data_IF_646439166934
#
_entry.id   IF_646439166934
#
_cell.length_a   1.000
_cell.length_b   1.000
_cell.length_c   1.000
_cell.angle_alpha   90.00
_cell.angle_beta   90.00
_cell.angle_gamma   90.00
#
_symmetry.space_group_name_H-M   'P 1'
#
loop_
_entity.id
_entity.type
_entity.pdbx_description
1 polymer ?
#
# COMPACT_ATOMS: atom_id res chain seq x y z
N UNK A 1 -10.81 33.49 36.82
CA UNK A 1 -10.56 32.55 35.73
C UNK A 1 -10.21 32.92 34.42
N UNK A 2 -9.08 32.56 33.37
CA UNK A 2 -10.01 32.78 31.95
C UNK A 2 -10.50 31.27 31.99
N UNK A 3 -11.74 32.18 31.25
CA UNK A 3 -12.59 31.04 30.36
C UNK A 3 -12.00 29.61 29.55
N UNK A 4 -12.39 28.86 29.82
CA UNK A 4 -11.54 27.52 29.01
C UNK A 4 -11.39 27.72 27.26
N UNK A 5 -12.16 28.67 27.31
CA UNK A 5 -12.96 28.94 25.52
C UNK A 5 -11.16 29.98 24.92
N UNK A 6 -10.87 31.08 25.87
CA UNK A 6 -10.32 31.85 25.95
C UNK A 6 -8.66 31.01 25.48
N UNK A 7 -8.14 29.63 26.11
CA UNK A 7 -7.28 28.90 25.89
C UNK A 7 -7.60 27.87 24.81
N UNK A 8 -8.78 27.16 24.89
CA UNK A 8 -8.67 25.86 23.66
C UNK A 8 -9.40 26.82 22.75
N UNK A 9 -9.79 27.89 22.14
CA UNK A 9 -9.92 27.88 20.66
C UNK A 9 -8.63 28.23 19.60
N UNK A 10 -7.60 28.91 20.55
CA UNK A 10 -6.37 29.14 19.30
C UNK A 10 -5.96 28.05 19.30
N UNK A 11 -6.11 27.34 20.26
CA UNK A 11 -5.46 25.42 20.35
C UNK A 11 -5.93 24.92 19.71
N UNK A 12 -7.30 24.66 19.62
CA UNK A 12 -7.73 24.20 18.30
C UNK A 12 -7.97 24.47 17.17
N UNK A 13 -7.57 25.85 16.60
CA UNK A 13 -7.48 26.25 15.46
C UNK A 13 -5.58 25.90 14.87
N UNK A 14 -5.24 26.37 15.70
CA UNK A 14 -3.45 25.79 15.30
C UNK A 14 -3.28 24.25 15.02
N UNK A 15 -4.19 23.09 15.50
CA UNK A 15 -4.21 21.47 15.50
C UNK A 15 -5.07 21.70 14.16
N UNK A 16 -6.11 22.18 13.89
CA UNK A 16 -6.64 22.28 12.59
C UNK A 16 -5.72 22.74 11.76
N UNK A 17 -5.30 23.36 11.24
CA UNK A 17 -4.11 24.17 10.65
C UNK A 17 -3.03 22.89 10.48
N UNK A 18 -2.67 22.40 11.41
CA UNK A 18 -1.60 21.47 11.32
C UNK A 18 -1.77 20.19 10.79
N UNK A 19 -2.94 19.32 11.13
CA UNK A 19 -3.89 18.57 11.14
C UNK A 19 -4.25 18.76 9.40
N UNK A 20 -4.76 19.62 9.12
CA UNK A 20 -6.14 19.70 7.77
C UNK A 20 -4.85 20.17 6.71
N UNK A 21 -3.97 20.94 6.97
CA UNK A 21 -2.95 21.38 5.72
C UNK A 21 -1.92 20.19 5.31
N UNK A 22 -1.44 19.45 6.45
CA UNK A 22 -0.58 18.43 5.87
C UNK A 22 -1.58 17.18 4.88
N UNK A 23 -2.56 16.98 6.03
CA UNK A 23 -3.21 16.04 5.81
C UNK A 23 -4.02 15.82 4.66
N UNK A 24 -4.75 16.57 4.32
CA UNK A 24 -4.79 16.73 2.56
C UNK A 24 -4.07 16.69 1.37
N UNK A 25 -2.93 16.95 1.67
CA UNK A 25 -2.06 16.81 0.46
C UNK A 25 -1.71 15.04 0.59
N UNK A 26 -1.27 14.88 2.28
CA UNK A 26 -0.88 12.99 1.94
C UNK A 26 -2.11 11.94 1.50
N UNK A 27 -3.69 12.84 1.82
CA UNK A 27 -4.54 12.22 0.93
C UNK A 27 -4.31 12.05 -0.08
N UNK A 28 -4.29 13.18 -1.24
CA UNK A 28 -4.28 13.26 -2.44
C UNK A 28 -2.79 12.35 -2.92
N UNK A 29 -1.90 12.87 -2.46
CA UNK A 29 -0.89 11.52 -2.67
C UNK A 29 -0.67 10.66 -2.55
N UNK A 30 -1.08 9.75 -1.28
CA UNK A 30 -1.53 8.49 -0.91
C UNK A 30 -2.49 7.56 -1.96
N UNK A 31 -3.74 8.57 -2.54
CA UNK A 31 -4.59 8.19 -3.37
C UNK A 31 -3.89 7.94 -4.78
N UNK A 32 -3.10 9.34 -5.21
CA UNK A 32 -2.61 9.22 -6.57
C UNK A 32 -1.87 7.85 -6.59
N UNK A 33 -0.85 7.67 -5.30
CA UNK A 33 0.20 6.11 -5.17
C UNK A 33 -1.20 5.40 -5.65
N UNK A 34 -2.13 4.99 -4.95
CA UNK A 34 -2.64 3.49 -4.84
C UNK A 34 -3.35 3.66 -6.63
N UNK A 35 -3.84 4.56 -6.69
CA UNK A 35 -4.41 4.81 -8.62
C UNK A 35 -3.43 4.35 -9.67
N UNK A 36 -2.39 4.81 -9.26
CA UNK A 36 -0.96 4.50 -10.12
C UNK A 36 0.28 3.06 -9.91
N UNK A 37 -0.40 2.14 -8.55
CA UNK A 37 -0.26 1.42 -8.49
C UNK A 37 -0.87 0.10 -9.44
N UNK A 38 -0.11 -0.98 -10.09
CA UNK A 38 -0.66 -1.87 -10.53
C UNK A 38 -0.90 -3.14 -9.99
N UNK A 39 -2.23 -3.49 -9.83
CA UNK A 39 -2.73 -4.59 -9.26
C UNK A 39 -1.74 -6.28 -9.49
N UNK A 40 -1.48 -6.35 -8.00
CA UNK A 40 -0.86 -7.61 -8.13
C UNK A 40 -1.81 -8.95 -8.44
N UNK A 41 -1.97 -9.78 -9.55
CA UNK A 41 -2.53 -11.22 -9.09
C UNK A 41 -1.86 -12.12 -8.72
N UNK A 42 -2.65 -13.51 -8.42
CA UNK A 42 -1.80 -14.73 -8.18
C UNK A 42 -1.68 -15.60 -9.96
N UNK A 43 -0.79 -16.51 -10.01
CA UNK A 43 -0.65 -17.60 -10.72
C UNK A 43 -0.77 -18.94 -10.21
N UNK A 44 -0.53 -20.06 -10.94
CA UNK A 44 0.17 -21.06 -10.12
C UNK A 44 1.42 -21.00 -11.04
N UNK A 45 2.48 -21.27 -10.69
CA UNK A 45 4.17 -21.49 -11.56
C UNK A 45 4.36 -23.19 -11.38
N UNK A 46 4.90 -23.42 -12.65
CA UNK A 46 5.44 -24.99 -12.47
C UNK A 46 6.75 -24.73 -12.20
N UNK A 47 7.53 -25.01 -11.23
CA UNK A 47 9.31 -25.13 -11.29
C UNK A 47 9.94 -26.07 -12.45
N UNK A 48 10.61 -25.91 -12.90
CA UNK A 48 11.31 -26.03 -13.90
C UNK A 48 13.32 -26.00 -14.00
N UNK A 49 13.78 -27.19 -14.65
CA UNK A 49 14.55 -26.75 -14.31
C UNK A 49 15.53 -26.77 -15.87
N UNK A 50 16.22 -25.93 -16.12
CA UNK A 50 17.22 -25.57 -17.33
C UNK A 50 18.75 -25.07 -16.66
N UNK A 51 19.42 -26.01 -17.61
CA UNK A 51 20.98 -26.14 -17.38
C UNK A 51 21.48 -26.20 -16.25
N UNK A 52 20.85 -26.73 -15.14
CA UNK A 52 21.51 -26.54 -13.73
C UNK A 52 20.39 -25.63 -12.99
N UNK A 53 20.09 -24.94 -13.72
CA UNK A 53 19.20 -23.72 -12.87
C UNK A 53 18.00 -24.21 -12.83
N UNK A 54 16.87 -23.78 -11.36
CA UNK A 54 15.75 -24.05 -11.61
C UNK A 54 15.17 -22.56 -11.81
N UNK A 55 13.78 -22.12 -12.18
CA UNK A 55 12.82 -21.40 -12.91
C UNK A 55 11.70 -21.45 -12.67
N UNK A 56 10.36 -20.26 -12.44
CA UNK A 56 9.30 -20.61 -12.76
C UNK A 56 8.45 -20.34 -14.01
N UNK A 57 7.94 -21.23 -14.43
CA UNK A 57 7.03 -21.05 -15.69
C UNK A 57 5.50 -20.76 -15.22
N UNK A 58 4.89 -19.85 -15.34
CA UNK A 58 3.75 -19.35 -15.83
C UNK A 58 3.13 -19.25 -16.63
N UNK A 59 1.68 -19.29 -16.70
CA UNK A 59 0.83 -18.39 -17.78
C UNK A 59 -0.37 -17.33 -16.96
N UNK A 60 -0.25 -16.03 -17.84
CA UNK A 60 -0.89 -15.21 -17.21
C UNK A 60 -3.05 -15.12 -17.89
N UNK A 61 -3.79 -14.75 -17.59
CA UNK A 61 -5.07 -14.71 -17.53
C UNK A 61 -5.51 -14.45 -19.26
N UNK A 62 -4.36 -14.06 -19.72
CA UNK A 62 -4.52 -14.56 -21.37
C UNK A 62 -3.47 -15.45 -22.40
N UNK A 63 -3.00 -16.50 -21.35
CA UNK A 63 -2.65 -17.32 -21.15
C UNK A 63 -1.12 -17.24 -21.70
N UNK A 64 -0.56 -16.36 -21.82
CA UNK A 64 0.78 -15.92 -22.47
C UNK A 64 1.48 -16.62 -20.91
N UNK A 65 2.71 -17.00 -21.71
CA UNK A 65 3.74 -17.99 -20.97
C UNK A 65 4.75 -16.95 -20.87
N UNK A 66 4.88 -17.30 -19.21
CA UNK A 66 6.15 -16.05 -18.70
C UNK A 66 7.18 -17.38 -18.30
N UNK A 67 8.47 -17.07 -18.31
CA UNK A 67 9.76 -18.16 -17.82
C UNK A 67 10.91 -17.11 -17.17
N UNK A 68 11.23 -17.31 -16.03
CA UNK A 68 11.98 -16.99 -15.12
C UNK A 68 12.96 -17.81 -14.79
N UNK A 69 14.28 -17.22 -14.94
CA UNK A 69 15.27 -17.96 -14.19
C UNK A 69 15.62 -17.93 -12.81
N UNK A 70 15.87 -18.71 -12.07
CA UNK A 70 16.49 -18.00 -10.54
C UNK A 70 18.19 -19.01 -9.88
N UNK A 71 18.32 -18.12 -8.80
CA UNK A 71 19.32 -18.96 -8.17
C UNK A 71 18.89 -19.98 -7.51
N UNK A 72 19.89 -20.57 -6.90
CA UNK A 72 19.03 -21.50 -6.05
C UNK A 72 18.45 -21.32 -4.46
N UNK A 73 19.15 -20.29 -4.36
CA UNK A 73 18.67 -19.44 -3.03
C UNK A 73 16.89 -19.24 -2.79
N UNK A 74 16.95 -18.80 -3.90
CA UNK A 74 15.28 -18.29 -4.66
C UNK A 74 14.66 -19.75 -4.44
N UNK A 75 14.97 -20.83 -4.40
CA UNK A 75 14.22 -21.83 -5.51
C UNK A 75 14.38 -22.94 -4.03
N UNK A 76 15.06 -22.82 -2.86
CA UNK A 76 15.73 -23.64 -1.94
C UNK A 76 14.13 -23.86 -1.34
N UNK A 77 14.53 -25.81 -1.43
CA UNK A 77 13.27 -26.98 -1.04
C UNK A 77 12.47 -26.58 -1.70
N UNK A 78 12.48 -26.54 -3.26
CA UNK A 78 11.87 -26.46 -4.26
C UNK A 78 12.10 -27.62 -5.29
N UNK A 79 10.33 -28.65 -5.56
CA UNK A 79 11.38 -29.49 -6.08
C UNK A 79 10.91 -29.54 -7.58
N UNK A 80 11.96 -29.84 -9.18
CA UNK A 80 11.33 -29.57 -10.13
C UNK A 80 10.11 -30.60 -10.12
N UNK A 81 9.28 -29.87 -11.01
CA UNK A 81 7.45 -30.35 -11.10
C UNK A 81 6.88 -29.98 -10.18
N UNK A 82 7.11 -29.03 -8.87
CA UNK A 82 6.39 -28.65 -8.47
C UNK A 82 5.59 -27.44 -8.36
N UNK A 83 4.31 -27.20 -8.19
CA UNK A 83 3.22 -26.16 -8.62
C UNK A 83 3.52 -25.36 -6.98
N UNK A 84 3.98 -23.92 -7.07
CA UNK A 84 3.59 -22.88 -6.57
C UNK A 84 2.94 -21.72 -6.78
N UNK A 85 1.72 -20.93 -5.82
CA UNK A 85 1.44 -19.72 -6.07
C UNK A 85 2.29 -18.90 -6.28
N UNK A 86 1.80 -18.04 -7.20
CA UNK A 86 3.41 -16.91 -7.80
C UNK A 86 2.64 -15.41 -7.54
N UNK A 87 2.84 -14.68 -7.32
CA UNK A 87 2.25 -13.33 -7.34
C UNK A 87 3.51 -12.72 -8.45
N UNK A 88 2.45 -12.27 -9.06
CA UNK A 88 2.82 -11.05 -10.46
C UNK A 88 2.20 -9.62 -10.08
N UNK A 89 2.69 -8.72 -11.01
CA UNK A 89 2.62 -7.41 -10.89
C UNK A 89 1.39 -7.06 -12.40
N UNK A 90 0.55 -7.55 -12.93
CA UNK A 90 -0.07 -7.21 -13.85
C UNK A 90 0.44 -6.22 -15.05
N UNK A 91 0.79 -5.11 -14.95
CA UNK A 91 1.62 -4.08 -15.62
C UNK A 91 2.75 -4.69 -15.68
N UNK A 92 3.39 -5.31 -15.29
CA UNK A 92 4.88 -5.56 -15.18
C UNK A 92 5.15 -7.18 -14.99
N UNK A 93 5.33 -7.80 -15.67
CA UNK A 93 5.27 -9.48 -15.42
C UNK A 93 6.62 -9.70 -14.94
N UNK A 94 7.58 -9.06 -15.04
CA UNK A 94 8.65 -9.13 -14.65
C UNK A 94 9.06 -8.84 -13.61
N UNK A 95 7.70 -8.60 -12.57
CA UNK A 95 8.21 -7.87 -11.38
C UNK A 95 7.14 -9.08 -10.34
N UNK A 96 7.70 -10.78 -10.23
CA UNK A 96 7.24 -11.73 -9.65
C UNK A 96 7.33 -11.67 -7.85
N UNK A 97 6.53 -12.43 -7.06
CA UNK A 97 7.24 -12.63 -5.50
C UNK A 97 6.25 -13.89 -5.33
N UNK A 98 7.24 -14.58 -4.76
CA UNK A 98 6.68 -16.59 -3.71
C UNK A 98 5.86 -15.40 -2.64
N UNK A 99 6.26 -14.65 -2.31
CA UNK A 99 5.32 -14.02 -0.55
C UNK A 99 4.31 -13.34 -1.34
N UNK A 100 3.32 -13.10 -0.84
CA UNK A 100 2.22 -12.01 -0.62
C UNK A 100 2.98 -11.11 -0.88
N UNK A 101 2.34 -9.92 -1.38
CA UNK A 101 2.84 -8.90 -1.78
C UNK A 101 2.07 -7.83 -0.67
N UNK A 102 3.06 -7.11 0.19
CA UNK A 102 2.33 -6.06 1.22
C UNK A 102 2.04 -4.76 0.68
N UNK A 103 0.80 -4.42 0.52
CA UNK A 103 0.24 -3.23 -0.71
C UNK A 103 -0.47 -2.05 0.68
N UNK A 104 0.96 -2.06 1.62
CA UNK A 104 0.39 -1.11 2.77
C UNK A 104 0.97 0.19 1.58
N UNK A 105 -0.28 1.08 1.75
CA UNK A 105 0.03 2.66 1.66
C UNK A 105 0.03 3.35 2.71
N UNK A 106 1.12 3.50 3.73
CA UNK A 106 1.29 4.04 5.10
C UNK A 106 0.56 6.00 4.85
N UNK A 107 0.96 6.15 3.73
CA UNK A 107 1.04 7.85 3.35
C UNK A 107 -0.71 8.00 3.03
N UNK A 108 -1.42 7.09 2.93
CA UNK A 108 -2.58 7.03 2.90
C UNK A 108 -3.38 6.87 4.23
N UNK A 109 -3.03 6.06 4.66
CA UNK A 109 -3.15 5.96 6.24
C UNK A 109 -2.82 7.04 7.44
N UNK A 110 -1.99 7.80 7.15
CA UNK A 110 -1.22 8.81 8.30
C UNK A 110 -2.11 10.18 7.68
N UNK A 111 -2.46 9.64 6.74
CA UNK A 111 -3.46 10.81 5.69
C UNK A 111 -4.50 11.18 6.13
N UNK A 112 -5.23 9.96 6.36
CA UNK A 112 -6.86 9.60 6.69
C UNK A 112 -6.27 10.25 8.31
N UNK A 113 -5.98 9.75 9.40
CA UNK A 113 -5.53 9.94 10.82
C UNK A 113 -5.45 11.90 10.88
N UNK A 114 -4.52 12.04 10.18
CA UNK A 114 -4.31 13.65 10.38
C UNK A 114 -5.58 14.22 9.87
N UNK A 115 -6.61 13.94 8.94
CA UNK A 115 -7.49 14.83 8.37
C UNK A 115 -8.59 14.63 8.95
N UNK A 116 -9.11 13.36 9.46
CA UNK A 116 -9.91 13.02 10.75
C UNK A 116 -9.49 13.72 11.91
N UNK A 117 -8.67 13.93 12.47
CA UNK A 117 -7.75 14.53 13.63
C UNK A 117 -8.34 16.18 13.28
N UNK A 118 -8.04 16.94 12.01
CA UNK A 118 -8.36 18.18 12.26
C UNK A 118 -9.92 18.43 11.95
N UNK A 119 -10.83 17.00 11.07
CA UNK A 119 -12.06 17.37 11.08
C UNK A 119 -12.70 17.75 12.70
N UNK A 120 -12.33 16.95 13.30
CA UNK A 120 -12.59 17.06 14.93
C UNK A 120 -12.17 18.13 15.48
N UNK A 121 -11.27 18.38 15.19
CA UNK A 121 -10.83 19.99 16.07
C UNK A 121 -11.85 20.80 15.64
N UNK A 122 -11.83 21.08 14.06
CA UNK A 122 -12.70 22.30 13.71
C UNK A 122 -13.92 21.94 13.69
N UNK A 123 -14.59 21.24 14.04
CA UNK A 123 -15.77 20.67 14.70
C UNK A 123 -15.76 21.20 16.21
N UNK A 124 -15.21 20.65 16.58
CA UNK A 124 -14.57 20.69 18.69
C UNK A 124 -14.97 22.66 18.77
N UNK A 125 -14.22 23.25 18.02
CA UNK A 125 -13.80 24.77 17.61
C UNK A 125 -15.31 25.75 17.54
N UNK A 126 -15.69 24.68 16.51
CA UNK A 126 -17.05 25.36 16.00
C UNK A 126 -17.72 24.92 17.23
N UNK A 127 -18.29 23.87 17.88
CA UNK A 127 -19.44 23.79 18.86
C UNK A 127 -19.02 24.63 19.97
N UNK A 128 -17.61 24.75 20.23
CA UNK A 128 -16.83 26.06 21.38
C UNK A 128 -17.62 27.15 21.11
N UNK A 129 -17.59 27.83 20.02
CA UNK A 129 -18.35 28.93 19.57
C UNK A 129 -19.62 29.01 19.33
N UNK A 130 -20.16 27.94 19.71
CA UNK A 130 -21.77 28.11 19.77
C UNK A 130 -22.39 28.08 21.63
N UNK A 131 -21.76 27.67 22.37
CA UNK A 131 -21.77 27.71 23.66
C UNK A 131 -21.21 28.87 24.64
#
# INVERSE_FOLDING_TARGET
MPEPAEFLGPVLELMSWVAFVPGIPLLIVGWAITKRRCPWTTATAEVYEAGGFKGFRWSDDANTPHLSLHTAEQTRGLETGDEILLYYDICHPARWSIRKPRNDNPVLAVGWILTAVGILCTLAGFVLMMF
#
